data_IF_144487019914
#
_entry.id   IF_144487019914
#
_cell.length_a   1.000
_cell.length_b   1.000
_cell.length_c   1.000
_cell.angle_alpha   90.00
_cell.angle_beta   90.00
_cell.angle_gamma   90.00
#
_symmetry.space_group_name_H-M   'P 1'
#
loop_
_entity.id
_entity.type
_entity.pdbx_description
1 polymer ?
2 water ?
#
# COMPACT_ATOMS: atom_id res chain seq x y z
N UNK A 1 24.59 -2.51 -16.01
CA UNK A 1 24.48 -2.05 -14.66
C UNK A 1 23.63 -3.00 -13.80
N UNK A 2 23.66 -2.78 -12.49
CA UNK A 2 22.86 -3.56 -11.56
C UNK A 2 21.40 -3.10 -11.66
N UNK A 3 20.51 -3.87 -10.98
CA UNK A 3 19.11 -3.44 -10.92
C UNK A 3 18.98 -2.08 -10.25
N UNK A 4 17.89 -1.39 -10.63
CA UNK A 4 17.60 -0.11 -10.04
C UNK A 4 17.09 -0.20 -8.62
N UNK A 5 16.81 0.99 -8.05
CA UNK A 5 16.31 1.03 -6.67
C UNK A 5 14.92 0.44 -6.60
N UNK A 6 14.50 0.10 -5.36
CA UNK A 6 13.11 -0.29 -5.13
C UNK A 6 12.15 0.79 -5.60
N UNK A 7 10.98 0.34 -6.04
CA UNK A 7 9.90 1.26 -6.34
C UNK A 7 9.37 1.92 -5.10
N UNK A 8 8.50 2.93 -5.34
CA UNK A 8 7.79 3.58 -4.26
C UNK A 8 6.95 2.58 -3.46
N UNK A 9 6.79 2.82 -2.19
CA UNK A 9 5.72 2.10 -1.41
C UNK A 9 4.37 2.26 -2.14
N UNK A 10 3.54 1.21 -1.96
CA UNK A 10 2.23 1.22 -2.60
C UNK A 10 1.28 2.23 -1.96
N UNK A 11 0.12 2.37 -2.59
CA UNK A 11 -0.90 3.29 -2.06
C UNK A 11 -1.57 2.66 -0.85
N UNK A 12 -2.31 3.53 -0.10
CA UNK A 12 -3.02 3.05 1.06
C UNK A 12 -4.02 1.95 0.69
N UNK A 13 -4.27 1.10 1.70
CA UNK A 13 -5.37 0.17 1.62
C UNK A 13 -6.71 0.87 1.65
N UNK A 14 -7.77 0.06 1.51
CA UNK A 14 -9.11 0.60 1.45
C UNK A 14 -9.62 0.96 2.84
N UNK A 15 -10.65 1.85 2.86
CA UNK A 15 -11.37 2.07 4.11
C UNK A 15 -11.84 0.75 4.71
N UNK A 16 -11.80 0.71 6.04
CA UNK A 16 -12.20 -0.50 6.74
C UNK A 16 -13.70 -0.75 6.71
N UNK A 17 -14.08 -1.88 7.29
CA UNK A 17 -15.48 -2.27 7.31
C UNK A 17 -16.25 -1.41 8.30
N UNK A 18 -17.61 -1.48 8.21
CA UNK A 18 -18.43 -0.77 9.20
C UNK A 18 -18.20 -1.33 10.61
N UNK A 19 -18.35 -0.44 11.58
CA UNK A 19 -18.30 -0.83 12.96
C UNK A 19 -19.55 -1.62 13.39
N UNK A 20 -19.54 -2.07 14.65
CA UNK A 20 -20.70 -2.84 15.17
C UNK A 20 -21.84 -1.90 15.46
N UNK A 21 -23.08 -2.49 15.56
CA UNK A 21 -24.22 -1.71 16.04
C UNK A 21 -23.93 -1.10 17.41
#
# INVERSE_FOLDING_TARGET
>A
GPPGPPGPPGPPGPPGPPGPPGPXGPXGPX
#
